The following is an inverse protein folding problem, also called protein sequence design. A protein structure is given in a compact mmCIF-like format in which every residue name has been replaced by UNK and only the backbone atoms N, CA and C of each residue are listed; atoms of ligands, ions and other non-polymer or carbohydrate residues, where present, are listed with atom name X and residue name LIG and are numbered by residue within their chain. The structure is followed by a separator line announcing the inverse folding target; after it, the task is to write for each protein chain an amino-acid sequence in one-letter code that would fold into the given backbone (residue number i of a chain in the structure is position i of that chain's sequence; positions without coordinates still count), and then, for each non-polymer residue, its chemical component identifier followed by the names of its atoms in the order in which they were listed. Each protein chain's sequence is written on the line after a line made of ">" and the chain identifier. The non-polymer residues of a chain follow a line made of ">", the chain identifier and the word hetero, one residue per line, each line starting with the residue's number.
data_IF_846421257204
#
_entry.id   IF_846421257204
#
_cell.length_a   1.000
_cell.length_b   1.000
_cell.length_c   1.000
_cell.angle_alpha   90.00
_cell.angle_beta   90.00
_cell.angle_gamma   90.00
#
_symmetry.space_group_name_H-M   'P 1'
#
loop_
_entity.id
_entity.type
_entity.pdbx_description
1 polymer ?
#
# COMPACT_ATOMS: atom_id res chain seq x y z
N UNK A 1 10.01 12.14 -11.08
CA UNK A 1 8.52 12.75 -10.67
C UNK A 1 8.60 13.79 -10.62
N UNK A 2 8.04 14.55 -11.01
CA UNK A 2 7.06 15.86 -10.94
C UNK A 2 6.21 15.80 -9.82
N UNK A 3 6.69 15.96 -9.21
CA UNK A 3 5.58 16.26 -7.70
C UNK A 3 5.95 18.31 -7.76
N UNK A 4 4.24 18.01 -7.80
CA UNK A 4 3.77 20.19 -7.92
C UNK A 4 4.87 20.43 -6.46
N UNK A 5 5.83 21.26 -6.92
CA UNK A 5 7.00 22.08 -6.26
C UNK A 5 6.50 22.70 -4.86
N UNK A 6 4.84 23.10 -4.94
CA UNK A 6 4.43 24.12 -4.13
C UNK A 6 4.01 22.58 -2.76
N UNK A 7 3.99 21.36 -3.41
CA UNK A 7 3.51 19.69 -2.53
C UNK A 7 4.78 19.44 -2.00
N UNK A 8 5.79 19.49 -2.77
CA UNK A 8 7.06 19.05 -2.03
C UNK A 8 7.61 19.90 -0.83
N UNK A 9 7.38 21.38 -1.52
CA UNK A 9 7.74 22.56 -0.59
C UNK A 9 6.61 22.38 0.88
N UNK A 10 5.63 22.34 1.10
CA UNK A 10 4.54 21.87 2.39
C UNK A 10 4.88 20.44 2.69
N UNK A 11 5.82 19.93 1.75
CA UNK A 11 5.49 18.61 2.32
C UNK A 11 6.88 18.10 3.20
N UNK A 12 8.16 19.10 3.03
CA UNK A 12 9.18 19.39 3.46
C UNK A 12 9.20 20.09 4.54
N UNK A 13 8.27 21.41 4.87
CA UNK A 13 7.80 22.24 6.19
C UNK A 13 7.25 21.68 7.00
N UNK A 14 6.44 20.23 6.60
CA UNK A 14 5.92 19.72 7.33
C UNK A 14 6.67 18.66 8.25
N UNK A 15 7.48 18.01 7.69
CA UNK A 15 8.79 17.17 8.18
C UNK A 15 9.92 18.06 8.67
N UNK A 16 10.20 19.53 8.99
CA UNK A 16 10.86 20.20 9.37
C UNK A 16 10.29 20.39 11.26
N UNK A 17 9.06 20.83 11.36
CA UNK A 17 8.36 20.53 12.18
C UNK A 17 8.53 19.09 13.29
N UNK A 18 8.90 18.26 12.71
CA UNK A 18 9.07 16.48 13.23
C UNK A 18 10.55 16.11 14.11
N UNK A 19 10.20 15.61 14.67
CA UNK A 19 11.42 14.50 15.31
C UNK A 19 12.27 13.95 13.80
N UNK A 20 13.69 13.43 14.01
CA UNK A 20 14.05 12.69 12.86
C UNK A 20 13.21 11.34 12.39
N UNK A 21 13.51 11.09 11.15
CA UNK A 21 12.81 10.20 10.86
C UNK A 21 13.68 9.25 9.78
N UNK A 22 13.58 8.19 9.58
CA UNK A 22 14.35 7.65 8.77
C UNK A 22 14.05 7.09 7.14
N UNK A 23 12.54 7.25 6.91
CA UNK A 23 12.38 7.45 5.38
C UNK A 23 10.70 8.04 5.72
N UNK A 24 10.35 8.46 4.63
CA UNK A 24 9.52 9.38 4.78
C UNK A 24 8.85 9.62 3.41
N UNK A 25 7.55 9.54 2.82
CA UNK A 25 6.79 9.89 1.84
C UNK A 25 5.87 10.53 1.99
N UNK A 26 5.86 11.57 0.81
CA UNK A 26 3.96 12.13 0.92
C UNK A 26 3.30 11.51 -0.34
N UNK A 27 2.22 11.68 -0.21
CA UNK A 27 1.00 11.00 -0.77
C UNK A 27 -0.14 11.71 -0.65
N UNK A 28 -1.16 10.62 -2.02
CA UNK A 28 -2.53 11.77 -1.81
C UNK A 28 -2.98 12.51 -2.71
N UNK A 29 -3.99 12.83 -3.07
CA UNK A 29 -4.33 13.88 -3.59
C UNK A 29 -3.52 15.67 -3.67
N UNK A 30 -3.34 16.04 -2.44
CA UNK A 30 -2.46 16.92 -2.49
C UNK A 30 -1.27 16.89 -3.20
N UNK A 31 -0.84 16.12 -3.50
CA UNK A 31 0.63 15.88 -3.99
C UNK A 31 1.20 15.25 -5.44
N UNK A 32 -0.49 14.45 -5.85
CA UNK A 32 -0.29 13.95 -7.20
C UNK A 32 -1.74 14.78 -7.61
N UNK A 33 -1.42 15.26 -9.38
CA UNK A 33 -1.92 16.27 -10.14
C UNK A 33 -3.35 16.49 -10.08
N UNK A 34 -4.08 15.33 -9.48
CA UNK A 34 -5.65 15.03 -9.70
C UNK A 34 -6.57 16.39 -8.54
N UNK A 35 -5.95 16.91 -7.65
CA UNK A 35 -7.07 17.46 -6.29
C UNK A 35 -7.23 18.90 -6.86
N UNK A 36 -6.76 19.62 -8.15
CA UNK A 36 -7.06 20.60 -8.41
C UNK A 36 -8.60 21.29 -8.83
N UNK A 37 -8.90 20.13 -9.43
CA UNK A 37 -10.15 20.00 -10.57
C UNK A 37 -11.78 19.85 -9.74
N UNK A 38 -11.58 19.62 -8.16
CA UNK A 38 -13.00 19.01 -7.61
C UNK A 38 -13.09 19.56 -6.39
N UNK A 39 -12.53 20.47 -5.57
CA UNK A 39 -12.75 21.31 -4.56
C UNK A 39 -12.21 22.66 -4.02
N UNK A 40 -13.57 23.45 -3.66
CA UNK A 40 -13.52 24.93 -2.83
C UNK A 40 -12.13 25.17 -2.44
N UNK A 41 -12.21 24.04 -1.78
CA UNK A 41 -10.68 23.62 -0.25
C UNK A 41 -9.68 22.99 -0.88
N UNK A 42 -8.37 23.40 -0.55
CA UNK A 42 -6.98 22.50 -1.31
C UNK A 42 -7.12 21.32 -0.49
N UNK A 43 -6.63 19.76 -0.89
CA UNK A 43 -6.83 18.45 -0.07
C UNK A 43 -5.53 18.36 0.78
N UNK A 44 -5.92 17.92 1.81
CA UNK A 44 -5.26 17.55 2.91
C UNK A 44 -3.91 16.45 2.21
N UNK A 45 -2.55 17.42 2.90
CA UNK A 45 -1.47 16.65 2.70
C UNK A 45 -1.12 15.53 3.18
N UNK A 46 -1.04 14.36 3.00
CA UNK A 46 -0.60 12.93 3.65
C UNK A 46 0.74 12.58 3.84
N UNK A 47 0.99 12.30 4.90
CA UNK A 47 2.50 12.09 4.92
C UNK A 47 2.69 10.67 5.85
N UNK A 48 3.65 9.37 5.06
CA UNK A 48 3.95 8.67 6.04
C UNK A 48 5.14 8.31 5.91
N UNK A 49 5.56 8.42 7.25
CA UNK A 49 7.34 8.15 7.67
C UNK A 49 7.28 6.70 9.03
N UNK A 50 9.13 6.60 8.31
CA UNK A 50 9.18 5.41 9.37
C UNK A 50 10.50 5.96 10.36
N UNK A 51 10.11 4.92 11.52
CA UNK A 51 11.20 5.41 12.88
C UNK A 51 12.02 4.35 13.17
N UNK A 52 13.14 4.29 13.52
CA UNK A 52 13.86 3.23 14.39
C UNK A 52 13.19 3.17 15.61
N UNK A 53 12.55 3.89 16.57
CA UNK A 53 12.30 3.30 17.55
C UNK A 53 10.68 4.44 17.78
N UNK A 54 10.01 3.98 17.50
CA UNK A 54 8.52 4.62 17.79
C UNK A 54 8.09 5.59 19.08
N UNK A 55 8.57 4.91 19.93
CA UNK A 55 8.33 4.64 21.66
C UNK A 55 9.38 6.53 21.84
N UNK A 56 10.41 6.00 21.39
CA UNK A 56 11.55 7.45 21.39
C UNK A 56 10.89 8.14 20.55
N UNK A 57 10.51 8.08 19.82
CA UNK A 57 10.15 9.27 18.42
C UNK A 57 8.59 9.72 19.13
N UNK A 58 7.76 8.65 19.34
CA UNK A 58 7.01 9.71 20.06
C UNK A 58 6.89 10.89 21.30
N UNK A 59 8.02 9.99 22.13
CA UNK A 59 7.89 10.66 23.42
C UNK A 59 8.68 12.01 22.50
N UNK A 60 9.56 12.10 22.08
CA UNK A 60 10.05 13.01 21.28
C UNK A 60 8.94 13.92 20.89
N UNK A 61 8.36 13.70 19.78
CA UNK A 61 7.29 14.75 19.57
C UNK A 61 6.25 15.19 20.19
N UNK A 62 5.44 14.51 21.49
CA UNK A 62 5.03 14.75 22.14
C UNK A 62 5.35 15.75 22.90
N UNK A 63 6.51 15.77 23.37
CA UNK A 63 7.24 17.32 23.87
C UNK A 63 7.52 18.34 23.12
N UNK A 64 7.63 18.42 21.98
CA UNK A 64 7.72 19.49 20.67
C UNK A 64 6.60 19.71 20.34
N UNK A 65 5.88 18.85 20.29
CA UNK A 65 4.56 19.17 18.92
C UNK A 65 3.13 18.33 20.09
N UNK A 66 2.85 18.54 21.32
CA UNK A 66 1.50 18.05 22.26
C UNK A 66 0.28 18.40 21.42
N UNK A 67 0.35 19.25 20.92
CA UNK A 67 -0.83 19.61 20.22
C UNK A 67 -1.72 18.61 18.73
N UNK A 68 -0.47 18.11 18.41
CA UNK A 68 -0.37 17.26 17.48
C UNK A 68 -1.37 15.42 17.79
N UNK A 69 -1.26 15.35 18.89
CA UNK A 69 -1.70 14.65 19.70
C UNK A 69 -3.04 14.51 20.38
N UNK A 70 -3.96 13.70 19.76
CA UNK A 70 -5.24 13.99 20.58
C UNK A 70 -5.41 13.67 22.11
N UNK A 71 -6.27 13.94 22.66
CA UNK A 71 -5.92 14.10 24.55
C UNK A 71 -5.73 13.02 25.11
N UNK A 72 -6.41 12.01 24.62
CA UNK A 72 -6.59 10.45 25.17
C UNK A 72 -4.86 10.00 24.77
N UNK A 73 -4.57 10.04 23.74
CA UNK A 73 -3.00 9.65 23.46
C UNK A 73 -1.69 10.35 24.32
N UNK A 74 -2.05 11.50 24.21
CA UNK A 74 -1.12 12.22 25.34
C UNK A 74 -1.48 11.63 26.84
N UNK A 75 -2.45 11.30 27.12
CA UNK A 75 -2.53 10.76 28.65
C UNK A 75 -1.69 9.38 28.52
N UNK A 76 -1.81 8.27 28.10
CA UNK A 76 -1.27 6.99 27.74
C UNK A 76 -0.03 7.42 27.65
N UNK A 77 0.38 8.18 26.67
CA UNK A 77 1.74 8.42 26.56
C UNK A 77 2.57 7.55 25.29
N UNK A 78 3.91 8.34 24.97
CA UNK A 78 4.52 7.07 23.81
C UNK A 78 4.42 5.94 23.73
N UNK A 79 4.38 5.21 24.62
CA UNK A 79 4.63 3.63 24.96
C UNK A 79 3.10 3.17 24.77
N UNK A 80 1.85 3.37 25.50
CA UNK A 80 0.61 3.49 25.33
C UNK A 80 -0.04 3.68 23.47
N UNK A 81 0.46 4.89 22.82
CA UNK A 81 0.29 5.07 21.49
C UNK A 81 0.93 4.25 21.21
N UNK A 82 2.08 3.82 20.90
CA UNK A 82 3.07 2.56 20.09
C UNK A 82 2.25 0.97 20.54
N UNK A 83 1.86 0.91 21.53
CA UNK A 83 1.48 -0.52 22.28
C UNK A 83 -0.36 -0.31 21.50
N UNK A 84 -1.03 0.74 21.18
CA UNK A 84 -2.63 1.05 20.76
C UNK A 84 -2.45 0.75 18.81
N UNK A 85 -0.98 1.36 18.33
CA UNK A 85 -0.44 1.52 16.95
C UNK A 85 -0.12 -0.26 16.63
N UNK A 86 0.30 -1.24 17.46
CA UNK A 86 0.50 -2.24 17.34
C UNK A 86 -0.57 -3.15 17.09
N UNK A 87 -1.48 -2.49 18.08
CA UNK A 87 -2.89 -3.45 18.53
C UNK A 87 -3.47 -3.68 17.11
N UNK A 88 -3.45 -3.16 15.86
CA UNK A 88 -3.73 -2.36 15.00
C UNK A 88 -2.86 -2.18 13.71
N UNK A 89 -3.10 -3.87 13.06
CA UNK A 89 -2.43 -4.20 11.96
C UNK A 89 -0.71 -3.75 11.91
N UNK A 90 0.02 -2.92 11.38
CA UNK A 90 1.28 -2.80 11.10
C UNK A 90 2.03 -1.78 12.14
N UNK A 91 1.04 -1.15 13.17
CA UNK A 91 2.00 -0.46 13.85
C UNK A 91 1.54 1.05 13.82
N UNK A 92 0.88 1.62 12.65
CA UNK A 92 0.71 2.91 12.17
C UNK A 92 -0.21 3.55 13.24
N UNK A 93 0.49 4.66 13.70
CA UNK A 93 0.07 5.66 14.36
C UNK A 93 0.02 7.18 13.74
N UNK A 94 -1.53 7.43 13.45
CA UNK A 94 -1.43 9.05 12.56
C UNK A 94 -2.14 9.65 13.47
N UNK A 95 -1.39 10.93 13.53
CA UNK A 95 -1.69 12.11 13.87
C UNK A 95 -2.26 12.82 12.83
N UNK A 96 -3.80 13.40 12.76
CA UNK A 96 -4.65 14.03 11.72
C UNK A 96 -5.58 15.27 12.17
N UNK A 97 -5.68 15.61 11.11
CA UNK A 97 -6.44 17.05 11.43
C UNK A 97 -5.58 18.16 11.94
N UNK A 98 -4.57 18.40 11.22
CA UNK A 98 -3.59 19.03 11.75
C UNK A 98 -3.79 20.30 10.49
N UNK A 99 -3.22 21.60 11.10
CA UNK A 99 -2.63 22.34 9.43
C UNK A 99 -1.39 23.35 10.52
N UNK A 100 -0.96 23.47 8.99
CA UNK A 100 0.14 24.33 8.51
C UNK A 100 0.13 25.76 8.98
N UNK A 101 1.22 26.56 8.71
CA UNK A 101 0.99 28.01 9.06
C UNK A 101 0.11 28.81 8.60
N UNK A 102 -0.42 27.96 7.22
CA UNK A 102 -1.42 28.96 6.32
C UNK A 102 -2.59 28.36 6.27
N UNK A 103 -3.36 27.52 7.40
CA UNK A 103 -4.31 26.84 7.47
C UNK A 103 -4.84 25.71 7.09
N UNK A 104 -3.74 25.18 6.10
CA UNK A 104 -3.92 23.97 4.77
C UNK A 104 -3.88 22.69 5.97
N UNK A 105 -4.85 21.81 5.72
CA UNK A 105 -5.07 20.64 5.97
C UNK A 105 -3.67 19.39 5.79
N UNK A 106 -2.74 19.02 7.42
CA UNK A 106 -2.26 17.99 6.72
C UNK A 106 -2.45 16.72 7.94
N UNK A 107 -1.88 15.56 7.72
CA UNK A 107 -1.98 14.37 8.57
C UNK A 107 -0.65 13.26 8.34
N UNK A 108 0.02 13.02 9.11
CA UNK A 108 1.08 12.16 9.07
C UNK A 108 0.93 10.74 9.86
N UNK A 109 1.26 9.60 9.47
CA UNK A 109 1.51 8.11 9.93
C UNK A 109 2.86 8.22 10.65
N UNK A 110 3.07 7.38 11.53
CA UNK A 110 4.31 6.95 12.03
C UNK A 110 4.19 5.52 12.17
N UNK A 111 5.35 4.98 11.57
CA UNK A 111 5.66 3.13 11.62
C UNK A 111 6.64 3.07 12.24
N UNK A 112 7.05 1.59 12.51
CA UNK A 112 8.63 1.31 12.99
C UNK A 112 9.44 0.77 11.83
N UNK A 113 10.65 0.99 11.19
CA UNK A 113 11.40 0.65 10.43
C UNK A 113 11.26 -0.39 9.78
N UNK A 114 11.69 -1.67 10.70
CA UNK A 114 11.46 -2.72 10.84
C UNK A 114 10.11 -3.29 10.24
N UNK A 115 8.88 -3.03 10.99
CA UNK A 115 7.38 -3.16 10.46
C UNK A 115 7.48 -3.29 9.41
N UNK A 116 7.57 -1.76 8.71
CA UNK A 116 7.53 -1.13 7.57
C UNK A 116 8.43 -2.20 6.61
N UNK A 117 9.58 -2.62 6.95
CA UNK A 117 10.31 -3.15 5.84
C UNK A 117 9.66 -4.54 5.83
N UNK A 118 9.48 -5.32 6.76
CA UNK A 118 9.05 -6.62 7.11
C UNK A 118 7.53 -6.59 6.31
N UNK A 119 6.63 -5.72 6.18
CA UNK A 119 5.16 -5.51 5.29
C UNK A 119 5.32 -5.26 3.86
N UNK A 120 6.38 -4.71 3.47
CA UNK A 120 6.92 -4.36 2.27
C UNK A 120 7.78 -6.13 1.52
N UNK A 121 8.57 -6.56 2.46
CA UNK A 121 8.90 -8.14 2.32
C UNK A 121 8.41 -9.07 2.09
N UNK A 122 7.33 -9.31 2.97
CA UNK A 122 5.95 -10.45 3.55
C UNK A 122 4.89 -10.25 2.91
N UNK A 123 4.14 -9.08 2.96
CA UNK A 123 2.68 -8.83 2.86
C UNK A 123 1.81 -8.94 4.54
N UNK A 124 2.76 -8.98 5.30
CA UNK A 124 2.14 -9.02 6.45
C UNK A 124 0.77 -8.78 6.90
N UNK A 125 0.68 -7.33 6.28
CA UNK A 125 -0.59 -6.54 6.96
C UNK A 125 -1.04 -5.96 5.38
N UNK A 126 0.11 -5.92 4.22
CA UNK A 126 -0.54 -5.61 3.33
C UNK A 126 -0.80 -3.70 3.29
N UNK A 127 -0.65 -2.87 4.54
CA UNK A 127 -0.91 -1.66 4.93
C UNK A 127 0.29 -0.38 4.30
N UNK A 128 1.68 -0.50 4.59
CA UNK A 128 2.56 0.04 4.22
C UNK A 128 2.74 -0.65 2.44
N UNK A 129 3.23 -1.92 2.09
CA UNK A 129 3.44 -2.34 1.32
C UNK A 129 2.15 -2.06 -0.29
N UNK A 130 0.99 -2.25 0.46
CA UNK A 130 -0.48 -1.84 -0.44
C UNK A 130 -0.46 -0.21 -0.81
N UNK A 131 0.27 1.11 0.29
CA UNK A 131 0.50 2.05 0.03
C UNK A 131 1.86 2.57 -1.25
N UNK A 132 2.84 1.73 -0.86
CA UNK A 132 3.79 1.83 -1.64
C UNK A 132 4.02 1.02 -3.24
N UNK A 133 2.60 0.36 -3.85
CA UNK A 133 2.26 0.24 -4.85
C UNK A 133 1.29 0.85 -6.04
N UNK A 134 1.23 2.40 -5.13
CA UNK A 134 0.76 3.78 -5.71
C UNK A 134 1.62 4.83 -5.71
N UNK A 135 1.43 6.06 -6.71
CA UNK A 135 2.13 7.12 -6.71
C UNK A 135 2.74 7.59 -5.29
N UNK A 136 3.65 7.87 -4.90
CA UNK A 136 4.13 8.68 -3.86
C UNK A 136 5.44 9.42 -4.07
N UNK A 137 6.14 10.63 -3.22
CA UNK A 137 6.75 11.24 -3.50
C UNK A 137 7.59 11.12 -2.39
N UNK A 138 8.82 10.60 -2.28
CA UNK A 138 9.94 9.94 -1.24
C UNK A 138 10.43 11.75 -1.07
N UNK A 139 10.42 11.84 0.40
CA UNK A 139 11.24 13.05 0.61
C UNK A 139 11.93 13.05 1.66
N UNK A 140 12.28 11.60 2.40
CA UNK A 140 13.51 11.07 3.11
C UNK A 140 13.49 9.40 2.41
N UNK A 141 14.87 9.43 2.07
CA UNK A 141 15.02 8.10 1.69
C UNK A 141 16.20 7.14 2.41
N UNK A 142 15.24 5.77 3.12
CA UNK A 142 16.72 4.52 4.23
C UNK A 142 16.92 3.49 2.60
N UNK A 143 17.86 3.72 2.52
CA UNK A 143 18.87 2.19 1.68
C UNK A 143 17.67 0.98 2.22
N UNK A 144 17.33 0.75 3.02
CA UNK A 144 16.15 -0.41 3.76
C UNK A 144 15.11 -0.32 3.29
N UNK A 145 14.65 1.13 3.18
CA UNK A 145 13.57 0.94 2.74
C UNK A 145 13.12 1.00 1.19
N UNK A 146 14.06 1.42 0.16
CA UNK A 146 14.59 2.03 -1.26
C UNK A 146 14.52 -0.06 -1.59
N UNK A 147 15.61 -1.04 -0.87
CA UNK A 147 15.25 -2.27 -1.23
C UNK A 147 14.67 -2.92 -1.04
N UNK A 148 13.60 -2.55 -0.36
CA UNK A 148 12.36 -3.26 0.34
C UNK A 148 11.12 -3.00 -0.54
N UNK A 149 11.75 -1.86 -1.26
CA UNK A 149 10.25 -1.43 -1.96
C UNK A 149 10.98 -1.66 -3.57
N UNK A 150 11.75 -2.08 -3.92
CA UNK A 150 12.33 -2.62 -5.12
C UNK A 150 11.54 -3.95 -5.52
N UNK A 151 11.84 -4.79 -3.73
CA UNK A 151 11.11 -6.49 -3.28
C UNK A 151 9.70 -6.32 -3.88
N UNK A 152 8.84 -5.28 -3.31
CA UNK A 152 7.57 -5.01 -3.26
C UNK A 152 7.38 -4.53 -4.79
N UNK A 153 7.70 -4.25 -5.24
CA UNK A 153 7.39 -3.54 -6.85
C UNK A 153 7.45 -5.11 -7.86
N UNK A 154 8.37 -5.88 -7.20
CA UNK A 154 8.09 -6.35 -8.15
C UNK A 154 6.66 -7.81 -8.16
N UNK A 155 7.02 -8.15 -6.62
CA UNK A 155 5.82 -8.53 -6.13
C UNK A 155 4.41 -8.24 -6.52
N UNK A 156 4.06 -7.04 -6.49
CA UNK A 156 3.07 -6.35 -7.26
C UNK A 156 2.72 -6.58 -8.85
N UNK A 157 4.07 -6.34 -9.53
CA UNK A 157 4.03 -6.91 -11.03
C UNK A 157 3.57 -8.69 -10.73
N UNK A 158 3.97 -9.56 -10.37
CA UNK A 158 3.75 -10.74 -10.54
C UNK A 158 2.19 -11.54 -10.06
N UNK A 159 1.78 -10.48 -8.82
CA UNK A 159 0.61 -10.36 -8.44
C UNK A 159 -0.25 -9.83 -9.57
N UNK A 160 -0.67 -8.67 -10.04
CA UNK A 160 -0.97 -8.15 -11.23
C UNK A 160 -1.09 -9.48 -12.41
N UNK A 161 0.30 -9.29 -13.05
CA UNK A 161 0.27 -10.63 -14.34
C UNK A 161 -0.66 -12.22 -13.86
N UNK A 162 -0.31 -12.51 -12.39
CA UNK A 162 -1.48 -13.61 -12.64
C UNK A 162 -2.73 -13.35 -12.34
N UNK A 163 -3.21 -12.30 -12.31
CA UNK A 163 -4.46 -12.03 -12.31
C UNK A 163 -5.41 -11.25 -14.23
N UNK A 164 -4.27 -10.67 -14.95
CA UNK A 164 -4.74 -10.35 -15.98
C UNK A 164 -4.36 -11.66 -16.78
N UNK A 165 -5.19 -11.02 -18.31
CA UNK A 165 -5.34 -12.16 -19.40
C UNK A 165 -4.14 -11.82 -19.85
N UNK A 166 -3.96 -13.44 -21.17
CA UNK A 166 -2.63 -13.16 -21.97
C UNK A 166 -2.29 -11.66 -22.60
N UNK A 167 -3.76 -11.20 -22.69
CA UNK A 167 -3.86 -9.87 -23.74
C UNK A 167 -4.31 -8.30 -22.95
N UNK A 168 -3.55 -7.50 -22.42
CA UNK A 168 -4.24 -6.44 -21.60
C UNK A 168 -3.33 -5.05 -21.76
N UNK A 169 -4.15 -4.08 -21.56
CA UNK A 169 -3.60 -2.67 -21.56
C UNK A 169 -2.97 -1.98 -20.48
N UNK A 170 -1.90 -0.84 -20.74
CA UNK A 170 -1.11 -0.28 -19.34
C UNK A 170 -2.42 0.22 -18.47
N UNK A 171 -3.54 1.05 -18.72
CA UNK A 171 -4.74 1.03 -17.79
C UNK A 171 -4.97 0.05 -16.92
N UNK A 172 -5.26 -1.33 -17.71
CA UNK A 172 -5.79 -2.34 -16.95
C UNK A 172 -4.80 -2.74 -16.04
N UNK A 173 -3.07 -3.15 -16.45
CA UNK A 173 -2.24 -3.21 -15.41
C UNK A 173 -2.29 -2.14 -14.53
N UNK A 174 -2.28 -1.26 -14.50
CA UNK A 174 -2.03 -0.61 -13.31
C UNK A 174 -3.52 -0.21 -12.55
N UNK A 175 -5.17 -0.85 -12.97
CA UNK A 175 -5.87 -0.87 -11.93
C UNK A 175 -5.86 -2.34 -11.46
N UNK A 176 -5.33 -3.65 -12.14
CA UNK A 176 -4.53 -4.36 -11.32
C UNK A 176 -4.33 -4.30 -10.13
N UNK A 177 -2.56 -3.86 -10.27
CA UNK A 177 -2.05 -2.68 -9.06
C UNK A 177 -2.85 -2.09 -7.93
N UNK A 178 -3.67 -1.11 -8.59
CA UNK A 178 -4.18 -0.09 -7.55
C UNK A 178 -5.49 -1.34 -6.37
N UNK A 179 -6.10 -2.12 -7.36
CA UNK A 179 -6.66 -3.06 -6.49
C UNK A 179 -6.03 -4.09 -5.41
N UNK A 180 -5.33 -4.41 -5.74
CA UNK A 180 -3.87 -5.46 -4.97
C UNK A 180 -4.56 -4.75 -3.63
N UNK A 181 -3.73 -3.40 -3.47
CA UNK A 181 -3.78 -2.26 -2.08
C UNK A 181 -5.29 -2.32 -1.37
N UNK A 182 -6.71 -2.52 -1.84
CA UNK A 182 -7.86 -2.58 -1.79
C UNK A 182 -8.33 -3.42 -0.97
N UNK A 183 -8.02 -4.52 -1.80
CA UNK A 183 -8.27 -5.81 -1.71
C UNK A 183 -7.60 -6.47 -0.46
N UNK A 184 -6.92 -5.88 0.24
CA UNK A 184 -6.03 -6.11 1.33
C UNK A 184 -5.93 -5.08 2.14
N UNK A 185 -6.21 -4.13 2.52
CA UNK A 185 -6.42 -3.49 3.13
C UNK A 185 -8.16 -3.35 3.77
N UNK A 186 -7.63 -3.96 5.49
CA UNK A 186 -8.95 -4.60 6.75
C UNK A 186 -9.39 -2.91 6.56
N UNK A 187 -9.68 -1.92 6.59
CA UNK A 187 -9.80 -0.43 6.47
C UNK A 187 -11.31 -0.97 5.59
N UNK A 188 -12.14 -1.23 4.65
CA UNK A 188 -12.60 -1.76 4.16
C UNK A 188 -14.22 -2.49 4.23
N UNK A 189 -14.03 -2.82 5.30
CA UNK A 189 -15.46 -3.58 5.74
C UNK A 189 -16.40 -2.33 5.48
N UNK A 190 -16.21 -1.29 5.05
CA UNK A 190 -18.00 -0.16 4.98
C UNK A 190 -17.38 0.67 3.47
N UNK A 191 -17.75 0.38 1.96
CA UNK A 191 -18.83 0.86 1.53
C UNK A 191 -18.57 0.68 -0.52
N UNK A 192 -19.59 0.52 -0.78
CA UNK A 192 -20.00 0.06 -1.86
C UNK A 192 -18.99 1.17 -2.99
N UNK A 193 -18.13 2.15 -3.08
CA UNK A 193 -17.25 3.03 -3.22
C UNK A 193 -16.09 3.02 -3.69
N UNK A 194 -15.76 1.41 -4.20
CA UNK A 194 -14.38 1.40 -4.01
C UNK A 194 -13.65 1.21 -5.62
N UNK A 195 -14.95 0.94 -6.79
CA UNK A 195 -14.57 0.80 -8.11
C UNK A 195 -14.25 2.26 -8.74
N UNK A 196 -15.42 3.45 -8.25
CA UNK A 196 -14.73 4.62 -8.71
C UNK A 196 -13.32 4.95 -8.13
N UNK A 197 -12.87 4.83 -7.04
CA UNK A 197 -11.47 5.23 -6.60
C UNK A 197 -10.46 4.88 -7.23
N UNK A 198 -10.90 3.17 -7.32
CA UNK A 198 -10.17 2.34 -8.54
C UNK A 198 -9.37 3.19 -9.69
N UNK A 199 -10.80 3.35 -10.41
CA UNK A 199 -10.61 3.82 -11.76
C UNK A 199 -9.56 5.28 -11.50
N UNK A 200 -10.49 6.41 -11.00
CA UNK A 200 -9.76 7.82 -10.35
C UNK A 200 -8.15 7.63 -10.28
N UNK A 201 -7.50 7.01 -9.26
CA UNK A 201 -6.12 6.47 -8.96
C UNK A 201 -5.42 6.01 -10.52
N UNK A 202 -6.15 5.01 -10.96
CA UNK A 202 -5.53 4.45 -12.42
C UNK A 202 -5.11 5.37 -13.67
N UNK A 203 -6.39 6.00 -13.48
CA UNK A 203 -6.40 7.05 -14.63
C UNK A 203 -5.87 8.62 -14.70
N UNK A 204 -6.10 8.19 -13.46
CA UNK A 204 -5.21 9.43 -13.07
C UNK A 204 -3.82 10.02 -12.59
N UNK A 205 -2.93 8.88 -12.61
CA UNK A 205 -1.43 8.86 -11.87
C UNK A 205 -0.87 7.68 -12.92
N UNK A 206 -1.25 7.39 -14.09
CA UNK A 206 -0.84 6.43 -15.21
C UNK A 206 1.05 6.83 -15.80
N UNK A 207 1.35 8.00 -15.77
CA UNK A 207 2.64 8.19 -15.99
C UNK A 207 3.23 8.44 -14.57
N UNK A 208 3.11 8.63 -13.51
CA UNK A 208 3.86 8.56 -12.19
C UNK A 208 3.75 6.97 -11.74
N UNK A 209 2.76 6.48 -12.61
CA UNK A 209 2.62 4.79 -12.11
C UNK A 209 3.61 3.45 -13.12
N UNK A 210 3.59 4.23 -14.33
CA UNK A 210 4.75 4.10 -14.97
C UNK A 210 5.51 3.90 -15.05
N UNK A 211 6.46 5.31 -14.33
CA UNK A 211 8.03 5.70 -13.65
C UNK A 211 7.79 4.37 -12.60
N UNK A 212 6.80 4.14 -11.86
CA UNK A 212 7.30 3.54 -11.10
C UNK A 212 7.50 2.04 -10.96
N UNK A 213 7.44 1.47 -11.65
CA UNK A 213 6.92 -0.31 -12.77
C UNK A 213 7.78 -0.51 -13.93
N UNK A 214 8.29 0.96 -14.78
CA UNK A 214 9.11 0.60 -15.99
C UNK A 214 10.83 -0.53 -16.00
N UNK A 215 11.35 -0.30 -14.89
CA UNK A 215 12.84 -0.37 -14.41
C UNK A 215 12.07 -2.00 -14.21
N UNK A 216 11.77 -2.35 -13.44
CA UNK A 216 11.05 -3.72 -13.33
C UNK A 216 10.64 -4.85 -14.56
N UNK A 217 9.71 -3.98 -15.61
CA UNK A 217 9.04 -4.69 -16.52
C UNK A 217 10.22 -4.63 -17.54
N UNK A 218 11.19 -3.76 -17.21
CA UNK A 218 12.03 -3.41 -18.63
C UNK A 218 13.09 -4.66 -17.99
N UNK A 219 13.08 -5.16 -16.90
CA UNK A 219 14.92 -5.95 -16.72
C UNK A 219 14.17 -7.00 -16.43
N UNK A 220 13.10 -7.51 -14.98
CA UNK A 220 12.56 -8.56 -14.57
C UNK A 220 11.43 -9.18 -15.46
N UNK A 221 10.73 -8.42 -16.00
CA UNK A 221 10.22 -9.27 -16.98
C UNK A 221 10.00 -9.44 -18.48
N UNK A 222 10.88 -8.70 -18.87
CA UNK A 222 11.59 -8.68 -20.10
C UNK A 222 10.97 -9.84 -21.28
N UNK A 223 11.37 -10.96 -20.67
CA UNK A 223 11.08 -12.23 -21.23
C UNK A 223 9.57 -12.47 -21.48
N UNK A 224 9.17 -12.47 -20.68
CA UNK A 224 7.62 -12.88 -20.41
C UNK A 224 6.36 -11.80 -20.48
N UNK A 225 7.10 -10.44 -20.74
CA UNK A 225 6.08 -9.35 -20.76
C UNK A 225 6.07 -8.35 -21.71
N UNK A 226 5.65 -8.57 -23.45
CA UNK A 226 6.04 -7.55 -24.37
C UNK A 226 5.03 -5.89 -24.34
N UNK A 227 5.87 -4.96 -23.61
CA UNK A 227 5.29 -3.71 -23.40
C UNK A 227 4.97 -3.21 -24.51
N UNK A 228 3.74 -2.53 -24.90
CA UNK A 228 3.48 -1.61 -25.76
C UNK A 228 4.17 -0.15 -25.71
N UNK A 229 4.80 0.63 -26.40
CA UNK A 229 5.13 1.72 -26.84
C UNK A 229 4.32 2.78 -26.70
N UNK A 230 3.06 2.74 -27.35
CA UNK A 230 2.28 3.17 -28.00
C UNK A 230 1.19 3.76 -26.80
N UNK A 231 0.97 4.97 -26.80
CA UNK A 231 -0.29 5.17 -25.56
C UNK A 231 -1.52 4.42 -26.11
N UNK A 232 -2.12 4.01 -25.29
CA UNK A 232 -3.09 2.89 -25.48
C UNK A 232 -2.67 1.46 -26.14
N UNK A 233 -1.16 0.83 -26.39
CA UNK A 233 -1.75 0.14 -26.99
C UNK A 233 -1.62 -0.91 -26.36
N UNK A 234 -1.81 -2.74 -26.44
CA UNK A 234 -2.22 -3.62 -26.68
C UNK A 234 -0.25 -4.51 -25.51
N UNK A 235 -0.54 -4.53 -24.30
CA UNK A 235 0.49 -5.54 -24.04
C UNK A 235 -0.03 -6.62 -24.00
N UNK A 236 1.44 -7.96 -23.96
CA UNK A 236 0.89 -9.60 -24.23
C UNK A 236 1.87 -9.95 -22.75
N UNK A 237 1.34 -10.95 -22.56
CA UNK A 237 2.41 -11.78 -21.44
C UNK A 237 2.32 -13.02 -21.48
N UNK A 238 3.33 -14.09 -21.17
CA UNK A 238 3.40 -15.35 -21.47
C UNK A 238 2.62 -16.28 -20.05
N UNK A 239 1.41 -16.95 -20.39
CA UNK A 239 1.00 -18.00 -19.69
C UNK A 239 0.98 -18.87 -19.73
N UNK A 240 2.22 -19.82 -20.11
CA UNK A 240 2.61 -20.86 -20.17
C UNK A 240 2.71 -21.08 -18.40
N UNK A 241 2.76 -22.40 -18.41
CA UNK A 241 2.46 -23.16 -16.48
C UNK A 241 3.86 -22.97 -16.10
N UNK A 242 5.03 -22.78 -16.76
CA UNK A 242 6.22 -22.55 -16.58
C UNK A 242 6.54 -20.78 -15.98
N UNK A 243 6.30 -20.23 -16.59
CA UNK A 243 5.99 -18.53 -16.62
C UNK A 243 5.27 -18.61 -15.34
N UNK A 244 3.80 -19.34 -15.20
CA UNK A 244 3.24 -18.95 -14.29
C UNK A 244 3.58 -19.67 -12.60
N UNK A 245 4.22 -20.81 -12.48
CA UNK A 245 5.07 -21.34 -11.26
C UNK A 245 5.94 -20.34 -11.22
N UNK A 246 6.61 -19.60 -12.24
CA UNK A 246 8.01 -18.56 -10.99
C UNK A 246 7.28 -17.12 -10.48
N UNK A 247 5.82 -16.79 -11.39
CA UNK A 247 5.49 -15.98 -11.00
C UNK A 247 4.76 -16.15 -9.50
N UNK A 248 3.67 -17.04 -9.27
CA UNK A 248 3.54 -18.11 -8.00
C UNK A 248 5.30 -17.64 -6.83
N UNK A 249 5.91 -18.75 -7.05
CA UNK A 249 7.22 -18.83 -6.34
C UNK A 249 7.93 -17.46 -6.02
N UNK A 250 7.67 -16.53 -6.71
CA UNK A 250 8.15 -15.32 -6.46
C UNK A 250 7.48 -14.45 -5.33
N UNK A 251 5.88 -14.54 -5.30
CA UNK A 251 5.32 -14.21 -4.15
C UNK A 251 5.72 -14.21 -3.14
N UNK A 252 5.20 -13.06 -2.45
CA UNK A 252 5.81 -13.03 -0.65
C UNK A 252 5.87 -13.85 0.52
N UNK A 253 5.92 -14.25 1.39
CA UNK A 253 6.34 -15.42 1.93
C UNK A 253 4.55 -15.42 2.57
N UNK A 254 4.23 -14.99 2.96
CA UNK A 254 2.81 -14.83 3.68
C UNK A 254 1.57 -15.25 2.50
N UNK A 255 1.67 -14.52 1.42
CA UNK A 255 1.06 -15.21 0.23
C UNK A 255 1.30 -16.40 0.45
N UNK A 256 2.52 -17.06 0.12
CA UNK A 256 2.73 -18.48 -0.36
C UNK A 256 2.43 -19.29 0.68
N UNK A 257 2.11 -18.99 2.30
CA UNK A 257 1.86 -20.00 2.93
C UNK A 257 0.11 -19.88 2.85
N UNK A 258 0.08 -18.76 2.96
CA UNK A 258 -1.65 -18.69 2.26
C UNK A 258 -2.00 -19.36 1.28
N UNK A 259 -1.52 -19.75 0.43
CA UNK A 259 -1.52 -20.80 -1.02
C UNK A 259 -1.54 -22.07 -0.61
N UNK A 260 -0.51 -22.47 0.27
CA UNK A 260 -0.07 -23.88 0.80
C UNK A 260 -0.88 -24.03 1.95
N UNK A 261 -1.51 -23.14 2.89
CA UNK A 261 -2.67 -23.66 3.50
C UNK A 261 -4.04 -24.47 3.21
N UNK A 262 -3.77 -24.18 2.06
CA UNK A 262 -5.39 -24.34 1.23
C UNK A 262 -6.00 -25.68 0.57
N UNK A 263 -4.20 -26.50 0.76
CA UNK A 263 -4.65 -27.95 0.47
C UNK A 263 -4.75 -29.20 1.24
N UNK A 264 -5.61 -28.77 2.35
CA UNK A 264 -6.23 -29.49 3.55
C UNK A 264 -7.63 -29.48 3.76
N UNK A 265 -8.80 -29.91 4.15
CA UNK A 265 -9.56 -31.58 4.06
C UNK A 265 -10.47 -31.59 3.70
N UNK A 266 -10.86 -32.29 2.60
CA UNK A 266 -11.80 -33.14 2.07
C UNK A 266 -13.36 -33.52 3.23
N UNK A 267 -13.08 -33.50 4.70
CA UNK A 267 -14.19 -34.00 5.37
C UNK A 267 -15.54 -33.22 6.44
N UNK A 268 -14.91 -31.59 5.95
CA UNK A 268 -15.46 -30.69 6.21
C UNK A 268 -16.62 -30.46 5.78
N UNK A 269 -16.47 -30.89 4.01
CA UNK A 269 -18.20 -30.85 3.25
C UNK A 269 -19.15 -31.41 4.06
N UNK A 270 -18.85 -32.63 4.23
CA UNK A 270 -19.56 -33.59 5.09
C UNK A 270 -20.46 -33.30 6.30
N UNK A 271 -19.90 -32.76 6.77
CA UNK A 271 -20.25 -32.60 8.08
C UNK A 271 -20.69 -31.21 8.14
N UNK A 272 -20.64 -29.72 7.18
CA UNK A 272 -21.65 -28.55 7.53
C UNK A 272 -22.85 -29.17 6.62
N UNK A 273 -23.40 -30.19 5.95
CA UNK A 273 -24.30 -30.44 5.46
C UNK A 273 -25.21 -31.44 6.25
N UNK A 274 -25.00 -31.55 7.48
CA UNK A 274 -25.58 -32.30 8.20
C UNK A 274 -26.62 -31.41 9.81
N UNK A 275 -25.48 -30.57 10.18
CA UNK A 275 -25.85 -29.60 11.23
C UNK A 275 -26.35 -28.19 11.12
N UNK A 276 -27.37 -27.89 11.48
CA UNK A 276 -28.40 -26.46 11.05
C UNK A 276 -28.45 -25.60 12.30
N UNK A 277 -26.60 -25.58 12.45
CA UNK A 277 -26.50 -24.68 13.18
C UNK A 277 -25.19 -23.86 12.64
N UNK A 278 -25.60 -22.33 13.18
CA UNK A 278 -24.74 -21.22 12.44
C UNK A 278 -23.29 -21.28 12.98
N UNK A 279 -22.79 -22.04 12.14
CA UNK A 279 -20.92 -21.92 12.15
C UNK A 279 -20.73 -20.45 12.26
N UNK A 280 -20.03 -20.03 13.01
CA UNK A 280 -19.07 -18.45 12.75
C UNK A 280 -17.81 -18.97 11.49
N UNK A 281 -17.88 -18.54 10.37
CA UNK A 281 -17.00 -18.87 9.52
C UNK A 281 -15.70 -18.25 9.39
N UNK A 282 -14.95 -17.92 9.70
CA UNK A 282 -13.60 -16.85 9.14
C UNK A 282 -13.66 -16.67 8.41
N UNK A 283 -14.34 -15.63 7.65
CA UNK A 283 -14.28 -14.52 6.14
C UNK A 283 -13.24 -14.87 5.08
N UNK A 284 -12.56 -15.87 4.98
CA UNK A 284 -12.99 -16.28 3.38
C UNK A 284 -12.22 -15.91 2.40
N UNK A 285 -12.40 -14.81 1.70
CA UNK A 285 -12.53 -14.40 0.59
C UNK A 285 -10.91 -14.61 -0.78
N UNK A 286 -9.14 -14.17 0.63
CA UNK A 286 -7.87 -14.28 -0.38
C UNK A 286 -8.09 -16.03 -1.00
N UNK A 287 -8.87 -16.83 -0.20
CA UNK A 287 -9.07 -18.21 -0.57
C UNK A 287 -9.85 -18.62 -1.54
N UNK A 288 -10.92 -17.76 -1.74
CA UNK A 288 -11.64 -18.17 -3.39
C UNK A 288 -10.85 -17.61 -4.73
N UNK A 289 -10.10 -16.97 -4.13
CA UNK A 289 -9.13 -15.86 -5.90
C UNK A 289 -8.17 -16.90 -6.33
N UNK A 290 -7.09 -17.84 -5.70
CA UNK A 290 -6.05 -18.38 -6.12
C UNK A 290 -6.85 -19.74 -6.42
N UNK A 291 -8.38 -19.95 -6.09
CA UNK A 291 -8.88 -21.25 -6.66
C UNK A 291 -9.08 -21.36 -8.04
N UNK A 292 -9.11 -19.82 -9.31
CA UNK A 292 -9.24 -20.15 -10.35
C UNK A 292 -7.81 -19.33 -11.20
N UNK A 293 -7.00 -19.58 -11.10
CA UNK A 293 -5.76 -19.54 -11.25
C UNK A 293 -5.16 -20.71 -11.81
N UNK A 294 -5.38 -21.87 -11.70
CA UNK A 294 -5.54 -22.85 -12.64
C UNK A 294 -7.33 -23.26 -13.17
#
# INVERSE_FOLDING_TARGET
>A
MRGDARALERATGVLAALPPVEHAIAYGSAVLADAVAASSSAPALDVLLTVRDPVAWHETNMRANPSHYAPQMRLVGARGTDAVSRAVGVGAHYNAALADNRGRGYKYGVVGTSAAVEDLTTWKYLFFAGRMHKPHVTLVASEAMLAAQKENVAFACRAALLLLPETFSELEFIRALVRLSYDGDIRFLFAAEDARKIERIASGNVEETRSMYEETLRVAFRDTVCVSQTPGGTWTQDKSVDVLRSHVAGLPANVLAGLSSSRVDGSSIEKARRSNDAVDVPRDDVRRRIRNIV
#
